data_IF_903231442302
#
_entry.id   IF_903231442302
#
_cell.length_a   1.000
_cell.length_b   1.000
_cell.length_c   1.000
_cell.angle_alpha   90.00
_cell.angle_beta   90.00
_cell.angle_gamma   90.00
#
_symmetry.space_group_name_H-M   'P 1'
#
loop_
_entity.id
_entity.type
_entity.pdbx_description
1 polymer ?
#
# COMPACT_ATOMS: atom_id res chain seq x y z
N UNK A 1 5.37 -76.57 12.88
CA UNK A 1 6.35 -75.79 13.11
C UNK A 1 6.44 -74.84 12.25
N UNK A 2 6.23 -73.79 12.77
CA UNK A 2 6.64 -73.01 14.38
C UNK A 2 8.10 -72.37 13.37
N UNK A 3 8.27 -71.14 13.44
CA UNK A 3 9.55 -69.98 13.64
C UNK A 3 8.94 -69.05 13.68
N UNK A 4 8.78 -68.34 15.23
CA UNK A 4 8.55 -67.06 15.78
C UNK A 4 9.68 -66.39 15.60
N UNK A 5 10.01 -65.56 15.03
CA UNK A 5 10.91 -64.10 14.65
C UNK A 5 11.04 -63.64 15.42
N UNK A 6 11.63 -63.50 16.31
CA UNK A 6 12.31 -62.30 17.72
C UNK A 6 12.27 -60.77 17.18
N UNK A 7 11.58 -59.91 17.37
CA UNK A 7 12.02 -58.20 17.65
C UNK A 7 13.03 -58.09 18.32
N UNK A 8 14.02 -57.99 18.88
CA UNK A 8 14.85 -56.88 19.89
C UNK A 8 14.54 -55.74 19.60
N UNK A 9 13.51 -55.23 20.92
CA UNK A 9 12.90 -53.95 21.32
C UNK A 9 14.42 -53.30 21.85
N UNK A 10 15.41 -52.46 21.21
CA UNK A 10 16.53 -51.31 22.32
C UNK A 10 16.14 -50.83 22.87
N UNK A 11 16.88 -50.24 23.79
CA UNK A 11 15.75 -49.16 25.48
C UNK A 11 16.16 -47.95 24.91
N UNK A 12 16.04 -47.84 23.49
CA UNK A 12 15.44 -46.07 23.52
C UNK A 12 14.64 -45.81 22.64
N UNK A 13 13.49 -46.54 22.87
CA UNK A 13 11.90 -46.50 22.43
C UNK A 13 10.48 -46.07 23.87
N UNK A 14 11.45 -46.15 24.53
CA UNK A 14 10.22 -46.37 26.01
C UNK A 14 10.20 -44.49 26.76
N UNK A 15 11.08 -43.60 26.37
CA UNK A 15 11.14 -42.64 26.69
C UNK A 15 10.23 -41.08 26.49
N UNK A 16 9.81 -41.92 25.11
CA UNK A 16 9.22 -40.66 24.43
C UNK A 16 7.66 -40.59 23.63
N UNK A 17 7.28 -41.90 24.30
CA UNK A 17 6.23 -42.34 23.88
C UNK A 17 5.09 -41.61 25.03
N UNK A 18 5.34 -40.80 25.90
CA UNK A 18 4.14 -39.97 26.79
C UNK A 18 3.93 -38.39 26.05
N UNK A 19 4.41 -37.83 25.22
CA UNK A 19 4.02 -36.63 24.99
C UNK A 19 3.51 -36.73 23.31
N UNK A 20 3.61 -37.80 22.73
CA UNK A 20 2.97 -37.55 20.85
C UNK A 20 3.73 -37.51 19.99
N UNK A 21 5.35 -36.76 20.62
CA UNK A 21 6.11 -36.11 19.68
C UNK A 21 7.05 -37.02 18.88
N UNK A 22 7.04 -37.20 17.97
CA UNK A 22 8.06 -38.10 17.03
C UNK A 22 9.33 -37.69 16.99
N UNK A 23 10.63 -38.07 16.74
CA UNK A 23 11.55 -37.84 16.51
C UNK A 23 11.69 -36.98 14.90
N UNK A 24 11.19 -37.46 13.80
CA UNK A 24 10.58 -36.51 12.82
C UNK A 24 10.21 -35.45 12.94
N UNK A 25 8.91 -35.07 14.23
CA UNK A 25 8.70 -33.74 14.39
C UNK A 25 9.86 -32.58 14.35
N UNK A 26 10.78 -33.44 15.66
CA UNK A 26 11.74 -32.68 15.91
C UNK A 26 12.81 -32.00 15.10
N UNK A 27 13.04 -33.05 13.80
CA UNK A 27 14.11 -32.30 13.02
C UNK A 27 13.39 -31.51 11.73
N UNK A 28 11.76 -31.98 11.83
CA UNK A 28 10.99 -30.71 10.96
C UNK A 28 11.22 -29.46 11.65
N UNK A 29 11.06 -29.81 12.60
CA UNK A 29 11.25 -28.09 13.74
C UNK A 29 11.88 -27.13 13.77
N UNK A 30 13.43 -28.19 13.01
CA UNK A 30 15.46 -28.02 13.16
C UNK A 30 15.55 -27.38 11.67
N UNK A 31 14.65 -27.39 10.59
CA UNK A 31 15.19 -27.14 9.19
C UNK A 31 13.92 -26.94 8.09
N UNK A 32 13.54 -25.40 8.59
CA UNK A 32 12.45 -25.11 7.72
C UNK A 32 13.71 -24.64 6.95
N UNK A 33 14.46 -24.36 5.85
CA UNK A 33 15.79 -23.63 5.46
C UNK A 33 14.77 -22.51 5.03
N UNK A 34 15.06 -21.42 5.51
CA UNK A 34 14.42 -20.34 5.30
C UNK A 34 14.64 -20.08 3.71
N UNK A 35 14.42 -19.83 3.17
CA UNK A 35 13.67 -19.55 1.74
C UNK A 35 14.55 -18.28 1.60
N UNK A 36 15.74 -18.37 1.38
CA UNK A 36 16.73 -16.93 1.24
C UNK A 36 16.30 -16.58 -0.01
N UNK A 37 15.90 -17.26 -1.45
CA UNK A 37 15.62 -17.55 -2.48
C UNK A 37 14.21 -16.37 -2.91
N UNK A 38 13.47 -16.80 -2.23
CA UNK A 38 12.13 -15.97 -2.06
C UNK A 38 11.84 -15.14 -1.37
N UNK A 39 12.99 -14.81 -0.20
CA UNK A 39 13.15 -13.42 0.54
C UNK A 39 13.89 -12.59 -0.47
N UNK A 40 14.70 -12.74 -1.12
CA UNK A 40 15.70 -12.12 -2.24
C UNK A 40 14.45 -11.45 -3.33
N UNK A 41 14.17 -12.34 -3.79
CA UNK A 41 13.22 -12.02 -4.47
C UNK A 41 12.19 -11.37 -4.73
N UNK A 42 11.84 -11.44 -3.41
CA UNK A 42 10.45 -10.39 -2.36
C UNK A 42 11.21 -9.11 -2.76
N UNK A 43 12.43 -8.97 -2.15
CA UNK A 43 13.45 -8.10 -1.82
C UNK A 43 13.60 -7.16 -2.67
N UNK A 44 13.53 -8.16 -4.17
CA UNK A 44 13.81 -7.34 -5.54
C UNK A 44 12.93 -6.88 -5.77
N UNK A 45 11.81 -7.37 -5.84
CA UNK A 45 10.53 -6.97 -6.43
C UNK A 45 9.70 -5.53 -5.95
N UNK A 46 10.60 -5.65 -4.61
CA UNK A 46 10.15 -4.46 -3.60
C UNK A 46 11.00 -3.03 -3.68
N UNK A 47 11.83 -3.32 -4.34
CA UNK A 47 12.92 -2.48 -4.83
C UNK A 47 12.65 -1.52 -5.80
N UNK A 48 12.02 -2.85 -7.00
CA UNK A 48 11.46 -2.73 -8.12
C UNK A 48 10.45 -1.58 -8.08
N UNK A 49 9.28 -2.25 -6.88
CA UNK A 49 8.36 -1.31 -6.71
C UNK A 49 8.20 -0.45 -6.47
N UNK A 50 8.87 -0.03 -5.17
CA UNK A 50 9.09 1.49 -4.88
C UNK A 50 9.87 2.17 -6.01
N UNK A 51 10.98 1.94 -6.99
CA UNK A 51 11.71 2.64 -8.01
C UNK A 51 10.37 3.30 -8.80
N UNK A 52 9.20 2.40 -9.34
CA UNK A 52 8.16 2.33 -10.56
C UNK A 52 7.21 3.32 -9.65
N UNK A 53 6.58 3.33 -8.98
CA UNK A 53 5.82 3.82 -7.99
C UNK A 53 5.79 5.49 -7.23
N UNK A 54 7.59 5.53 -6.74
CA UNK A 54 7.89 6.63 -6.50
C UNK A 54 8.48 7.28 -7.79
N UNK A 55 9.06 6.96 -8.46
CA UNK A 55 10.25 7.72 -9.79
C UNK A 55 9.02 8.89 -10.17
N UNK A 56 7.86 9.03 -10.29
CA UNK A 56 7.36 10.19 -10.97
C UNK A 56 7.14 11.19 -10.07
N UNK A 57 7.01 11.18 -8.47
CA UNK A 57 6.87 11.94 -7.99
C UNK A 57 8.18 12.47 -7.36
N UNK A 58 9.46 11.61 -7.30
CA UNK A 58 10.64 11.79 -7.12
C UNK A 58 10.99 12.81 -8.17
N UNK A 59 10.74 12.91 -9.37
CA UNK A 59 10.84 13.64 -10.54
C UNK A 59 10.81 15.42 -10.76
N UNK A 60 9.43 15.14 -9.37
CA UNK A 60 9.00 16.81 -9.41
C UNK A 60 9.35 17.38 -8.75
N UNK A 61 9.39 18.52 -9.03
CA UNK A 61 10.24 19.96 -8.31
C UNK A 61 9.78 19.79 -7.10
N UNK A 62 8.12 20.27 -7.46
CA UNK A 62 7.37 20.26 -5.71
C UNK A 62 7.83 19.62 -4.98
N UNK A 63 7.88 18.21 -4.94
CA UNK A 63 7.95 17.47 -3.76
C UNK A 63 9.48 17.53 -3.48
N UNK A 64 10.45 18.25 -4.06
CA UNK A 64 11.85 18.30 -3.67
C UNK A 64 11.78 19.96 -2.32
N UNK A 65 10.75 21.18 -3.23
CA UNK A 65 10.65 22.16 -2.18
C UNK A 65 9.84 21.87 -1.11
N UNK A 66 8.90 21.15 -1.06
CA UNK A 66 7.88 20.24 0.00
C UNK A 66 8.93 20.13 0.92
N UNK A 67 10.08 18.83 1.05
CA UNK A 67 10.78 18.42 1.56
C UNK A 67 11.12 19.16 2.36
N UNK A 68 11.84 20.71 2.00
CA UNK A 68 12.07 22.05 2.66
C UNK A 68 11.14 22.93 3.52
N UNK A 69 10.02 23.13 2.72
CA UNK A 69 9.03 23.84 2.64
C UNK A 69 8.09 23.48 3.74
N UNK A 70 7.74 22.29 3.39
CA UNK A 70 6.33 21.39 4.58
C UNK A 70 6.83 21.70 5.72
N UNK A 71 5.34 21.95 6.44
CA UNK A 71 5.80 21.78 7.92
C UNK A 71 5.97 20.62 8.84
N UNK A 72 6.50 21.11 9.84
CA UNK A 72 7.15 19.99 10.22
C UNK A 72 6.55 18.84 11.27
N UNK A 73 5.05 19.46 11.76
CA UNK A 73 4.49 18.81 12.27
C UNK A 73 3.53 17.53 10.78
N UNK A 74 3.18 18.64 10.24
CA UNK A 74 2.79 18.04 9.35
C UNK A 74 3.35 16.46 8.36
N UNK A 75 4.89 16.99 8.64
CA UNK A 75 5.38 15.88 7.64
C UNK A 75 5.42 14.78 9.10
N UNK A 76 5.25 15.04 10.25
CA UNK A 76 6.18 14.01 11.20
C UNK A 76 4.73 12.93 11.34
N UNK A 77 3.81 13.71 11.33
CA UNK A 77 2.27 13.03 11.69
C UNK A 77 1.98 12.11 9.78
N UNK A 78 2.58 12.58 8.75
CA UNK A 78 2.41 11.87 7.53
C UNK A 78 3.64 10.60 7.90
N UNK A 79 4.51 10.73 8.30
CA UNK A 79 5.56 9.63 8.41
C UNK A 79 4.90 8.97 9.73
N UNK A 80 4.48 9.23 10.97
CA UNK A 80 3.90 7.87 11.94
C UNK A 80 2.61 7.66 11.29
N UNK A 81 1.61 8.05 10.32
CA UNK A 81 0.84 7.30 9.82
C UNK A 81 0.97 6.61 8.72
N UNK A 82 2.32 6.70 8.20
CA UNK A 82 2.62 5.56 6.98
C UNK A 82 2.82 4.58 7.41
N UNK A 83 3.50 4.25 8.92
CA UNK A 83 3.77 3.02 9.52
C UNK A 83 2.87 2.22 9.83
N UNK A 84 1.43 2.51 10.43
CA UNK A 84 0.29 1.35 10.27
C UNK A 84 -0.41 1.10 9.07
N UNK A 85 -0.14 2.20 8.12
CA UNK A 85 -0.78 1.86 6.89
C UNK A 85 0.36 1.00 6.65
N UNK A 86 1.43 1.21 6.29
CA UNK A 86 2.18 -0.21 5.86
C UNK A 86 2.11 -1.40 6.29
N UNK A 87 2.00 -1.42 7.49
CA UNK A 87 1.41 -2.54 8.55
C UNK A 87 0.10 -3.17 8.12
N UNK A 88 -0.60 -2.32 7.28
CA UNK A 88 -2.27 -2.52 7.05
C UNK A 88 -1.81 -3.19 5.54
N UNK A 89 -1.00 -2.73 4.96
CA UNK A 89 -1.03 -3.28 3.55
C UNK A 89 0.20 -4.53 3.55
N UNK A 90 1.04 -4.53 4.20
CA UNK A 90 1.72 -5.87 4.69
C UNK A 90 0.79 -6.93 5.16
N UNK A 91 -0.25 -6.49 5.80
CA UNK A 91 -0.68 -7.58 6.03
C UNK A 91 -1.52 -8.47 5.08
N UNK A 92 -1.83 -7.88 3.78
CA UNK A 92 -2.98 -7.82 2.82
C UNK A 92 -1.95 -8.61 1.82
N UNK A 93 -0.88 -7.75 1.37
CA UNK A 93 0.22 -8.35 0.40
C UNK A 93 1.52 -8.19 0.77
N UNK A 94 2.01 -8.64 2.08
CA UNK A 94 3.65 -8.50 2.60
C UNK A 94 4.86 -9.18 1.65
N UNK A 95 5.85 -9.18 1.98
CA UNK A 95 6.73 -10.21 1.19
C UNK A 95 6.28 -11.60 1.73
N UNK A 96 6.04 -11.86 2.51
CA UNK A 96 5.84 -13.51 2.53
C UNK A 96 4.35 -13.79 3.26
N UNK A 97 3.68 -15.12 2.90
CA UNK A 97 2.47 -15.08 3.26
C UNK A 97 2.61 -15.17 4.99
N UNK A 98 1.94 -14.30 5.89
CA UNK A 98 2.31 -14.11 6.88
C UNK A 98 1.35 -14.78 8.24
N UNK A 99 1.88 -14.98 9.12
CA UNK A 99 0.32 -15.48 10.31
C UNK A 99 0.17 -14.87 11.61
N UNK A 100 1.36 -13.31 11.72
CA UNK A 100 1.79 -12.76 12.81
C UNK A 100 1.93 -11.19 12.44
N UNK A 101 1.13 -10.55 13.05
CA UNK A 101 1.70 -8.98 13.42
C UNK A 101 3.01 -9.14 13.57
N UNK A 102 3.48 -9.67 13.46
CA UNK A 102 5.26 -9.11 14.27
C UNK A 102 6.15 -9.38 12.55
N UNK A 103 5.15 -10.21 11.70
CA UNK A 103 5.73 -10.25 10.45
C UNK A 103 5.38 -9.43 9.61
N UNK A 104 3.91 -9.04 9.91
CA UNK A 104 3.69 -7.70 8.98
C UNK A 104 4.15 -6.65 9.20
N UNK A 105 4.81 -6.49 10.62
CA UNK A 105 5.37 -5.26 11.55
C UNK A 105 6.98 -5.08 10.56
N UNK A 106 7.64 -6.60 10.57
CA UNK A 106 8.78 -6.41 9.57
C UNK A 106 8.93 -6.15 8.45
N UNK A 107 8.02 -6.66 7.66
CA UNK A 107 7.76 -6.57 6.73
C UNK A 107 7.48 -5.02 5.88
N UNK A 108 6.80 -4.40 7.07
CA UNK A 108 6.38 -3.00 6.75
C UNK A 108 7.36 -2.28 7.20
N UNK A 109 8.35 -2.28 8.35
CA UNK A 109 9.66 -1.70 8.42
C UNK A 109 10.83 -2.35 7.01
N UNK A 110 10.53 -3.71 6.61
CA UNK A 110 11.51 -3.60 5.44
C UNK A 110 11.49 -2.62 4.39
N UNK A 111 9.90 -2.29 4.09
CA UNK A 111 9.21 -1.66 2.87
C UNK A 111 10.07 -0.38 3.03
N UNK A 112 9.21 0.42 4.23
CA UNK A 112 9.90 1.92 4.60
C UNK A 112 11.43 1.76 4.97
N UNK A 113 12.30 0.80 5.03
CA UNK A 113 13.77 1.39 4.77
C UNK A 113 14.04 0.97 3.30
N UNK A 114 13.94 0.35 2.24
CA UNK A 114 13.61 0.17 0.87
C UNK A 114 13.20 1.71 0.22
N UNK A 115 12.12 2.14 1.19
CA UNK A 115 11.70 3.71 0.65
C UNK A 115 12.93 4.40 0.45
N UNK A 116 13.10 4.75 1.96
CA UNK A 116 14.35 5.74 2.58
C UNK A 116 15.51 5.16 1.50
N UNK A 117 15.59 4.20 1.55
CA UNK A 117 17.46 3.91 0.87
C UNK A 117 17.03 4.33 -0.80
N UNK A 118 15.70 3.17 -1.30
CA UNK A 118 15.44 4.19 -2.83
C UNK A 118 15.42 5.71 -3.05
N UNK A 119 14.73 6.20 -2.18
CA UNK A 119 14.56 7.72 -2.07
C UNK A 119 15.93 8.56 -2.45
N UNK A 120 17.06 8.05 -1.18
CA UNK A 120 17.89 8.39 -1.45
C UNK A 120 19.08 8.23 -2.05
N UNK A 121 18.93 7.24 -2.90
CA UNK A 121 19.86 7.39 -3.87
C UNK A 121 19.74 7.68 -5.36
N UNK A 122 18.03 8.03 -5.49
CA UNK A 122 17.60 8.63 -6.88
C UNK A 122 17.87 9.99 -6.32
N UNK A 123 17.52 10.87 -5.14
CA UNK A 123 17.79 12.12 -5.05
C UNK A 123 19.22 12.67 -5.06
N UNK A 124 20.26 11.59 -5.17
CA UNK A 124 21.64 11.73 -4.36
C UNK A 124 22.18 11.48 -6.06
N UNK A 125 21.84 10.57 -6.72
CA UNK A 125 22.33 10.25 -8.44
C UNK A 125 21.40 11.88 -9.44
N UNK A 126 20.35 12.24 -8.97
CA UNK A 126 19.80 13.34 -9.63
C UNK A 126 21.01 14.62 -9.26
N UNK A 127 21.69 14.64 -8.40
CA UNK A 127 22.43 15.40 -7.66
C UNK A 127 21.13 16.70 -6.46
N UNK A 128 20.17 16.05 -6.54
CA UNK A 128 19.28 17.48 -5.72
C UNK A 128 19.49 17.03 -3.97
N UNK A 129 20.04 15.65 -3.56
CA UNK A 129 21.38 15.69 -2.60
C UNK A 129 22.66 15.47 -2.83
N UNK A 130 23.39 16.66 -2.17
CA UNK A 130 25.01 17.21 -2.07
C UNK A 130 24.96 17.16 -0.84
N UNK A 131 26.39 16.93 -0.79
CA UNK A 131 27.31 17.19 0.76
C UNK A 131 26.91 19.00 1.18
N UNK A 132 26.55 19.76 0.69
CA UNK A 132 26.56 21.04 0.68
C UNK A 132 24.81 21.40 1.42
N UNK A 133 24.10 20.45 0.64
CA UNK A 133 22.09 20.78 1.00
C UNK A 133 22.34 20.47 3.11
N UNK A 134 21.77 21.35 3.21
CA UNK A 134 21.17 21.43 5.01
C UNK A 134 20.88 20.18 5.16
N UNK A 135 21.16 19.50 6.01
CA UNK A 135 20.49 18.54 6.76
C UNK A 135 19.13 18.33 7.16
N UNK A 136 18.55 19.75 7.63
CA UNK A 136 17.12 19.67 7.57
C UNK A 136 16.52 19.09 6.42
N UNK A 137 16.74 20.08 4.68
CA UNK A 137 16.43 19.55 3.88
C UNK A 137 16.75 18.32 3.49
N UNK A 138 17.76 17.69 3.96
CA UNK A 138 18.61 16.31 3.16
C UNK A 138 17.57 14.99 3.77
N UNK A 139 17.04 15.47 5.05
CA UNK A 139 16.16 14.51 6.09
C UNK A 139 14.80 14.53 5.43
N UNK A 140 14.07 15.75 5.45
CA UNK A 140 12.71 16.24 5.11
C UNK A 140 12.57 16.20 3.05
N UNK A 141 13.87 15.92 2.44
CA UNK A 141 13.40 15.27 0.90
C UNK A 141 13.40 13.72 0.92
N UNK A 142 14.56 13.01 1.58
CA UNK A 142 14.14 11.86 2.13
C UNK A 142 12.91 11.17 2.51
N UNK A 143 12.62 11.68 3.79
CA UNK A 143 11.24 11.08 4.56
C UNK A 143 9.99 11.15 3.34
N UNK A 144 10.18 12.62 3.27
CA UNK A 144 9.03 12.76 2.38
C UNK A 144 8.73 11.99 1.33
N UNK A 145 9.62 11.25 0.94
CA UNK A 145 9.22 11.08 -0.68
C UNK A 145 9.69 8.98 -0.49
N UNK A 146 10.01 9.19 0.76
CA UNK A 146 9.77 7.36 0.98
C UNK A 146 8.76 6.98 1.82
N UNK A 147 7.55 7.98 1.89
CA UNK A 147 5.90 7.34 1.53
C UNK A 147 5.94 6.43 0.70
N UNK A 148 5.61 7.67 -0.49
CA UNK A 148 5.39 6.75 -1.68
C UNK A 148 6.10 5.49 -2.18
N UNK A 149 7.56 5.61 -1.80
CA UNK A 149 8.43 4.37 -2.09
C UNK A 149 8.39 2.84 -1.08
N UNK A 150 7.67 3.60 -0.35
CA UNK A 150 7.33 2.68 0.64
C UNK A 150 5.77 1.57 0.61
N UNK A 151 5.02 2.60 0.22
CA UNK A 151 3.76 1.79 -0.25
C UNK A 151 4.18 0.81 -1.72
N UNK A 152 4.98 1.83 -2.45
CA UNK A 152 5.31 0.97 -3.84
C UNK A 152 6.36 0.04 -3.73
N UNK A 153 6.88 -0.86 -2.70
CA UNK A 153 7.72 -1.40 -2.23
C UNK A 153 6.56 -2.78 -2.02
N UNK A 154 5.76 -2.39 -1.11
CA UNK A 154 4.66 -3.33 -1.04
C UNK A 154 3.93 -3.86 -2.07
N UNK A 155 3.33 -2.96 -2.87
CA UNK A 155 2.23 -2.55 -3.95
C UNK A 155 3.50 -3.53 -5.17
N UNK A 156 4.84 -3.86 -5.12
CA UNK A 156 5.17 -3.78 -6.47
C UNK A 156 5.44 -5.58 -5.95
N UNK A 157 5.35 -6.18 -5.19
CA UNK A 157 5.43 -7.51 -4.55
C UNK A 157 3.47 -7.96 -5.65
N UNK A 158 2.86 -7.51 -5.51
CA UNK A 158 1.66 -7.99 -5.98
C UNK A 158 1.42 -7.99 -7.41
N UNK A 159 1.84 -6.44 -7.79
CA UNK A 159 2.29 -6.31 -9.34
C UNK A 159 2.96 -6.87 -10.18
N UNK A 160 4.40 -7.64 -9.51
CA UNK A 160 5.22 -7.99 -10.62
C UNK A 160 5.80 -9.46 -9.68
N UNK A 161 4.72 -10.33 -9.11
CA UNK A 161 4.60 -11.66 -8.94
C UNK A 161 3.83 -12.16 -9.82
N UNK A 162 4.16 -13.47 -10.25
CA UNK A 162 3.60 -14.30 -11.01
C UNK A 162 3.41 -15.74 -11.05
N UNK A 163 3.40 -16.08 -9.39
CA UNK A 163 3.32 -17.26 -9.37
C UNK A 163 1.69 -17.67 -8.87
N UNK A 164 1.48 -18.14 -9.57
CA UNK A 164 -0.13 -19.01 -10.07
C UNK A 164 -0.44 -19.66 -8.75
N UNK A 165 0.38 -20.05 -7.62
CA UNK A 165 0.06 -20.62 -6.85
C UNK A 165 -0.31 -19.59 -5.05
N UNK A 166 -0.04 -18.26 -5.78
CA UNK A 166 -0.44 -16.96 -4.93
C UNK A 166 -1.97 -16.71 -5.09
N UNK A 167 -2.67 -16.96 -5.93
CA UNK A 167 -3.88 -16.58 -6.53
C UNK A 167 -5.36 -17.92 -6.41
N UNK A 168 -5.28 -18.74 -5.21
CA UNK A 168 -5.88 -19.54 -4.64
C UNK A 168 -5.97 -19.64 -3.50
N UNK A 169 -5.55 -19.26 -3.03
CA UNK A 169 -5.86 -18.78 -1.12
C UNK A 169 -5.80 -17.41 -0.52
N UNK A 170 -6.76 -16.72 -1.37
CA UNK A 170 -6.68 -14.79 -0.84
C UNK A 170 -7.94 -15.55 0.51
N UNK A 171 -7.71 -14.76 1.66
CA UNK A 171 -8.89 -15.17 2.79
C UNK A 171 -9.77 -13.94 2.44
N UNK A 172 -11.51 -14.78 2.64
CA UNK A 172 -12.44 -13.95 2.00
C UNK A 172 -11.65 -12.18 2.65
N UNK A 173 -11.71 -11.36 1.99
CA UNK A 173 -11.22 -10.26 2.29
C UNK A 173 -12.43 -9.09 3.06
N UNK A 174 -12.71 -9.38 3.82
CA UNK A 174 -13.53 -8.48 4.94
C UNK A 174 -13.64 -6.61 4.36
N UNK A 175 -15.17 -6.31 4.28
CA UNK A 175 -15.46 -5.35 3.80
C UNK A 175 -14.62 -3.97 4.23
N UNK A 176 -14.30 -3.86 6.16
CA UNK A 176 -13.71 -3.16 6.27
C UNK A 176 -11.90 -2.71 5.35
N UNK A 177 -11.65 -3.91 5.09
CA UNK A 177 -10.44 -4.68 4.17
C UNK A 177 -10.40 -3.63 2.69
N UNK A 178 -11.27 -4.25 2.28
CA UNK A 178 -11.61 -3.43 1.11
C UNK A 178 -11.69 -1.78 1.15
N UNK A 179 -12.25 -1.49 1.98
CA UNK A 179 -12.53 0.26 2.46
C UNK A 179 -11.22 0.51 2.56
N UNK A 180 -10.16 -0.24 3.02
CA UNK A 180 -8.52 0.29 3.59
C UNK A 180 -7.43 -0.13 2.38
N UNK A 181 -7.85 -0.60 1.37
CA UNK A 181 -7.39 -0.99 0.29
C UNK A 181 -7.86 0.50 -0.64
N UNK A 182 -9.16 0.91 -0.77
CA UNK A 182 -9.48 1.76 -1.60
C UNK A 182 -8.86 2.91 -0.86
N UNK A 183 -8.80 3.36 0.76
CA UNK A 183 -7.98 4.54 0.94
C UNK A 183 -6.15 4.49 0.94
N UNK A 184 -5.80 3.39 0.65
CA UNK A 184 -4.25 3.19 0.30
C UNK A 184 -4.56 3.47 -0.99
N UNK A 185 -5.09 3.20 -2.02
CA UNK A 185 -5.01 3.26 -3.86
C UNK A 185 -4.91 4.86 -4.01
N UNK A 186 -6.26 5.65 -2.90
CA UNK A 186 -6.76 6.95 -3.44
C UNK A 186 -5.20 7.76 -2.90
N UNK A 187 -4.96 7.54 -1.80
CA UNK A 187 -3.61 8.34 -1.08
C UNK A 187 -2.42 8.13 -2.03
N UNK A 188 -2.33 6.94 -2.36
CA UNK A 188 -1.20 6.97 -3.47
C UNK A 188 -0.77 7.75 -5.06
N UNK A 189 -2.07 7.90 -5.65
CA UNK A 189 -2.76 8.84 -6.11
C UNK A 189 -2.53 10.01 -5.96
N UNK A 190 -2.60 10.63 -5.06
CA UNK A 190 -3.15 11.70 -4.29
C UNK A 190 -2.01 12.89 -4.02
N UNK A 191 -0.84 11.05 -3.42
CA UNK A 191 0.65 11.83 -3.22
C UNK A 191 0.66 12.12 -4.20
N UNK A 192 0.75 11.32 -5.49
CA UNK A 192 1.54 12.39 -6.97
C UNK A 192 0.55 13.52 -7.38
N UNK A 193 -0.27 13.81 -6.96
CA UNK A 193 -1.15 14.99 -7.79
C UNK A 193 -1.13 16.31 -6.63
N UNK A 194 -1.18 16.18 -5.28
CA UNK A 194 -1.47 17.05 -4.85
C UNK A 194 -0.69 17.97 -4.22
N UNK A 195 0.87 17.43 -4.51
CA UNK A 195 1.90 18.32 -4.85
C UNK A 195 1.91 19.50 -6.00
N UNK A 196 1.03 19.07 -6.68
CA UNK A 196 1.56 19.87 -8.02
C UNK A 196 0.41 21.35 -7.83
N UNK A 197 1.14 22.37 -8.59
CA UNK A 197 0.32 23.74 -8.40
C UNK A 197 -0.63 23.26 -9.47
N UNK A 198 -0.64 22.89 -10.56
CA UNK A 198 -1.43 22.81 -11.28
C UNK A 198 -3.03 22.30 -10.76
N UNK A 199 -3.13 21.30 -9.53
CA UNK A 199 -4.51 21.12 -9.81
C UNK A 199 -4.73 22.08 -8.89
N UNK A 200 -4.48 22.80 -7.91
CA UNK A 200 -5.02 24.37 -7.42
C UNK A 200 -5.21 25.27 -8.38
N UNK A 201 -4.75 25.32 -9.36
CA UNK A 201 -4.98 26.22 -10.67
C UNK A 201 -6.40 25.55 -11.60
N UNK A 202 -6.39 24.34 -11.58
CA UNK A 202 -7.71 24.00 -12.17
C UNK A 202 -8.99 23.78 -11.03
N UNK A 203 -8.46 23.91 -9.58
CA UNK A 203 -9.88 24.60 -8.67
C UNK A 203 -10.51 25.75 -8.98
N UNK A 204 -9.41 26.55 -9.10
CA UNK A 204 -9.33 27.95 -9.06
C UNK A 204 -10.07 28.43 -10.67
N UNK A 205 -10.46 27.72 -11.96
CA UNK A 205 -10.44 27.85 -12.94
C UNK A 205 -11.85 27.29 -13.05
N UNK A 206 -12.38 26.32 -11.94
CA UNK A 206 -13.79 25.53 -12.24
C UNK A 206 -14.77 26.13 -11.81
N UNK A 207 -15.84 26.34 -12.57
CA UNK A 207 -17.53 26.95 -11.77
C UNK A 207 -18.42 25.74 -11.09
N UNK A 208 -18.80 26.20 -9.94
CA UNK A 208 -20.08 24.81 -9.15
C UNK A 208 -20.30 23.98 -10.24
N UNK A 209 -20.67 24.11 -11.47
CA UNK A 209 -21.30 23.01 -12.65
C UNK A 209 -20.23 21.75 -12.87
N UNK A 210 -19.26 22.59 -13.45
CA UNK A 210 -17.89 21.63 -13.56
C UNK A 210 -17.60 21.24 -12.07
N UNK A 211 -17.26 21.31 -11.07
CA UNK A 211 -17.53 20.60 -9.65
C UNK A 211 -18.42 19.28 -9.65
N UNK A 212 -19.52 19.62 -10.01
CA UNK A 212 -20.60 18.55 -9.76
C UNK A 212 -20.23 17.85 -10.99
N UNK A 213 -20.36 18.14 -12.27
CA UNK A 213 -19.61 17.33 -13.22
C UNK A 213 -18.52 16.01 -12.83
N UNK A 214 -17.74 16.88 -12.37
CA UNK A 214 -16.57 16.45 -11.36
C UNK A 214 -16.50 14.52 -10.37
N UNK A 215 -17.55 15.19 -9.66
CA UNK A 215 -17.89 14.42 -8.70
C UNK A 215 -18.78 13.29 -9.65
N UNK A 216 -19.66 13.57 -10.52
CA UNK A 216 -20.31 12.55 -11.25
C UNK A 216 -19.73 11.58 -12.10
N UNK A 217 -18.94 12.14 -12.72
CA UNK A 217 -17.57 11.80 -13.11
C UNK A 217 -17.11 10.81 -12.24
N UNK A 218 -16.57 11.31 -11.40
CA UNK A 218 -15.91 10.47 -10.17
C UNK A 218 -16.83 9.22 -9.68
N UNK A 219 -17.92 9.33 -9.64
CA UNK A 219 -18.45 8.28 -9.05
C UNK A 219 -18.99 7.45 -10.31
N UNK A 220 -19.20 7.81 -11.36
CA UNK A 220 -19.32 6.83 -12.71
C UNK A 220 -18.24 6.01 -12.70
N UNK A 221 -17.16 7.12 -13.19
CA UNK A 221 -15.77 6.10 -13.34
C UNK A 221 -15.45 4.90 -11.95
N UNK A 222 -15.79 5.27 -10.93
CA UNK A 222 -15.51 4.44 -9.74
C UNK A 222 -16.61 3.15 -9.90
N UNK A 223 -17.51 3.83 -10.06
CA UNK A 223 -18.75 2.50 -9.97
C UNK A 223 -18.20 1.41 -11.47
N UNK A 224 -17.98 2.28 -12.40
CA UNK A 224 -17.48 1.33 -13.55
C UNK A 224 -16.49 0.14 -13.34
N UNK A 225 -15.26 0.56 -12.38
CA UNK A 225 -14.48 -0.34 -11.79
C UNK A 225 -14.82 -1.21 -11.23
N UNK A 226 -15.89 -0.85 -10.14
CA UNK A 226 -16.30 -1.52 -9.43
C UNK A 226 -16.71 -2.89 -10.19
N UNK A 227 -17.66 -2.38 -10.88
CA UNK A 227 -18.70 -3.10 -11.58
C UNK A 227 -17.26 -4.09 -12.35
N UNK A 228 -16.83 -3.60 -13.17
CA UNK A 228 -15.39 -4.63 -13.94
C UNK A 228 -15.04 -5.25 -13.35
N UNK A 229 -14.90 -5.30 -11.72
CA UNK A 229 -13.93 -6.70 -11.06
C UNK A 229 -15.14 -7.07 -10.64
N UNK A 230 -15.96 -7.16 -10.14
CA UNK A 230 -17.52 -7.88 -10.29
C UNK A 230 -17.34 -9.28 -11.37
N UNK A 231 -17.31 -8.27 -12.40
CA UNK A 231 -17.19 -9.61 -13.80
C UNK A 231 -15.96 -10.39 -13.79
N UNK A 232 -15.33 -10.69 -13.05
CA UNK A 232 -13.75 -11.02 -13.28
C UNK A 232 -13.47 -12.47 -12.13
N UNK A 233 -14.48 -12.64 -11.03
CA UNK A 233 -14.18 -13.28 -10.29
C UNK A 233 -14.47 -13.56 -8.74
N UNK A 234 -15.65 -12.42 -8.80
CA UNK A 234 -16.32 -12.47 -7.48
C UNK A 234 -17.23 -13.45 -7.00
N UNK A 235 -17.21 -14.08 -6.92
CA UNK A 235 -19.11 -15.37 -6.83
C UNK A 235 -20.14 -15.03 -6.30
N UNK A 236 -19.97 -13.45 -5.38
CA UNK A 236 -20.67 -13.03 -4.45
C UNK A 236 -21.66 -12.13 -5.03
N UNK A 237 -21.41 -11.57 -6.39
CA UNK A 237 -21.96 -10.43 -7.37
C UNK A 237 -23.21 -10.79 -7.84
N UNK A 238 -23.40 -11.76 -8.45
CA UNK A 238 -24.02 -12.48 -9.92
C UNK A 238 -25.06 -12.41 -9.55
N UNK A 239 -26.15 -12.17 -8.14
CA UNK A 239 -27.52 -11.86 -8.06
C UNK A 239 -27.39 -10.97 -7.37
N UNK A 240 -26.56 -9.58 -7.38
CA UNK A 240 -26.97 -8.48 -6.50
C UNK A 240 -26.98 -7.67 -7.65
N UNK A 241 -28.25 -7.01 -7.08
CA UNK A 241 -28.55 -5.49 -8.58
C UNK A 241 -27.37 -4.60 -8.17
N UNK A 242 -26.60 -4.10 -9.48
CA UNK A 242 -26.12 -2.95 -9.30
C UNK A 242 -25.86 -1.84 -8.70
N UNK A 243 -27.33 -1.36 -7.81
CA UNK A 243 -27.19 -0.44 -7.26
C UNK A 243 -26.98 -0.71 -5.71
N UNK A 244 -26.59 -2.03 -5.36
CA UNK A 244 -26.09 -2.61 -3.86
C UNK A 244 -24.70 -2.34 -3.80
N UNK A 245 -24.00 -2.23 -4.85
CA UNK A 245 -22.48 -2.43 -5.37
C UNK A 245 -22.10 -1.10 -5.06
N UNK A 246 -23.04 0.47 -5.84
CA UNK A 246 -23.02 1.70 -5.53
C UNK A 246 -22.73 2.09 -4.54
N UNK A 247 -23.93 1.84 -3.45
CA UNK A 247 -23.90 1.95 -2.45
C UNK A 247 -23.07 1.70 -1.29
N UNK A 248 -22.67 0.25 -1.15
CA UNK A 248 -21.33 -0.66 -0.36
C UNK A 248 -20.45 -0.29 -0.43
N UNK A 249 -19.72 -0.02 -1.88
CA UNK A 249 -18.66 0.52 -2.41
C UNK A 249 -18.39 1.45 -3.28
N UNK A 250 -19.19 1.77 -3.91
CA UNK A 250 -18.72 2.92 -4.48
C UNK A 250 -18.72 4.60 -4.18
N UNK A 251 -19.59 4.63 -3.20
CA UNK A 251 -20.18 6.14 -2.61
C UNK A 251 -18.90 5.91 -0.70
N UNK A 252 -18.84 4.88 -0.78
CA UNK A 252 -18.08 4.87 0.80
C UNK A 252 -16.45 5.08 0.53
N UNK A 253 -16.34 4.31 -1.00
CA UNK A 253 -15.31 4.58 -1.71
C UNK A 253 -14.36 6.14 -1.72
N UNK A 254 -15.96 7.25 -2.47
CA UNK A 254 -15.59 7.93 -2.93
C UNK A 254 -15.49 8.71 -1.75
N UNK A 255 -16.01 9.03 -0.78
CA UNK A 255 -16.13 9.59 0.63
C UNK A 255 -14.44 9.42 0.89
N UNK A 256 -14.07 8.26 0.99
CA UNK A 256 -12.82 8.03 1.74
C UNK A 256 -12.04 8.64 0.55
N UNK A 257 -11.72 8.80 -0.85
CA UNK A 257 -10.90 9.45 -1.58
C UNK A 257 -11.27 10.71 -1.21
N UNK A 258 -12.57 11.52 -0.67
CA UNK A 258 -12.41 12.98 -0.88
C UNK A 258 -12.09 13.07 0.91
N UNK A 259 -11.49 12.56 1.53
CA UNK A 259 -10.92 12.59 3.00
C UNK A 259 -9.95 12.45 2.94
N UNK A 260 -9.26 11.52 2.25
CA UNK A 260 -7.95 11.35 1.61
C UNK A 260 -7.65 12.62 0.55
N UNK A 261 -8.38 13.43 -0.61
CA UNK A 261 -7.58 14.04 -1.10
C UNK A 261 -7.45 15.57 0.22
N UNK A 262 -8.29 15.61 1.15
CA UNK A 262 -8.99 16.82 2.09
C UNK A 262 -7.15 16.78 2.92
N UNK A 263 -6.83 15.24 3.51
CA UNK A 263 -5.73 14.98 4.37
C UNK A 263 -4.52 15.27 3.34
N UNK A 264 -4.11 15.14 2.41
CA UNK A 264 -3.05 15.47 1.38
C UNK A 264 -2.88 16.72 1.57
N UNK A 265 -4.44 17.90 0.45
CA UNK A 265 -4.19 19.29 0.54
C UNK A 265 -3.72 19.64 1.86
N UNK A 266 -4.26 19.08 2.93
CA UNK A 266 -3.76 19.61 4.29
C UNK A 266 -2.11 19.57 4.34
N UNK A 267 -1.82 18.42 4.11
CA UNK A 267 -0.78 17.94 4.39
C UNK A 267 1.07 18.67 4.05
N UNK A 268 0.24 18.81 2.81
CA UNK A 268 1.16 19.61 1.91
C UNK A 268 1.14 20.97 1.90
N UNK A 269 0.16 21.48 2.94
CA UNK A 269 -0.04 23.67 2.87
C UNK A 269 -1.01 23.78 2.05
N UNK A 270 -1.31 22.72 1.27
CA UNK A 270 -2.31 23.69 -0.32
C UNK A 270 -3.52 24.04 0.16
N UNK A 271 -3.98 24.40 1.29
CA UNK A 271 -5.02 24.61 2.09
C UNK A 271 -5.17 26.21 2.77
N UNK A 272 -3.98 25.85 3.31
CA UNK A 272 -3.36 27.33 4.08
C UNK A 272 -3.58 28.78 3.86
N UNK A 273 -4.62 29.53 4.19
CA UNK A 273 -4.87 30.79 4.20
C UNK A 273 -5.68 30.97 2.93
N UNK A 274 -6.56 29.55 2.31
CA UNK A 274 -7.69 29.41 1.83
C UNK A 274 -8.96 29.40 2.29
N UNK A 275 -10.00 30.09 1.52
CA UNK A 275 -11.26 29.42 2.16
C UNK A 275 -11.75 28.70 2.10
N UNK A 276 -12.67 28.31 2.63
CA UNK A 276 -13.79 27.34 2.55
C UNK A 276 -14.58 26.84 0.89
N UNK A 277 -14.56 27.70 0.38
CA UNK A 277 -15.03 27.40 -1.37
C UNK A 277 -13.54 26.86 -1.71
N UNK A 278 -12.85 27.68 -1.87
CA UNK A 278 -11.31 26.95 -2.80
C UNK A 278 -11.09 25.75 -2.06
N UNK A 279 -10.84 25.33 -1.16
CA UNK A 279 -10.32 24.09 -0.28
C UNK A 279 -11.87 22.81 -0.63
N UNK A 280 -12.73 22.96 -0.69
CA UNK A 280 -13.69 22.29 -0.95
C UNK A 280 -13.50 22.04 -2.93
N UNK A 281 -13.26 22.98 -3.79
CA UNK A 281 -13.17 22.89 -4.98
C UNK A 281 -12.04 22.17 -5.33
N UNK A 282 -10.78 22.62 -4.96
CA UNK A 282 -9.43 21.75 -4.85
C UNK A 282 -9.50 20.47 -4.17
N UNK A 283 -10.20 19.93 -3.38
CA UNK A 283 -10.86 18.85 -2.55
C UNK A 283 -11.64 17.52 -3.78
N UNK A 284 -12.56 18.69 -4.31
CA UNK A 284 -13.54 17.44 -5.48
C UNK A 284 -12.27 17.62 -6.94
N UNK A 285 -10.92 17.90 -6.93
CA UNK A 285 -10.24 18.03 -8.66
C UNK A 285 -9.65 16.73 -7.92
N UNK A 286 -8.77 16.87 -6.33
CA UNK A 286 -8.01 16.12 -5.97
C UNK A 286 -8.72 14.68 -5.90
N UNK A 287 -10.14 14.70 -5.78
CA UNK A 287 -10.98 13.49 -5.28
C UNK A 287 -11.02 12.70 -6.58
N UNK A 288 -10.85 13.00 -7.96
CA UNK A 288 -10.87 12.49 -9.15
C UNK A 288 -9.88 11.62 -9.39
N UNK A 289 -8.35 11.90 -9.54
CA UNK A 289 -7.39 10.94 -9.31
C UNK A 289 -7.28 9.77 -7.92
N UNK A 290 -7.97 10.29 -6.87
CA UNK A 290 -7.94 9.34 -5.90
C UNK A 290 -9.18 8.77 -5.92
N UNK A 291 -10.08 9.04 -6.39
CA UNK A 291 -11.55 7.76 -6.57
C UNK A 291 -10.96 7.03 -7.78
N UNK A 292 -9.91 7.04 -9.01
CA UNK A 292 -9.71 6.35 -9.53
C UNK A 292 -8.49 5.24 -9.00
N UNK A 293 -7.61 6.23 -7.84
CA UNK A 293 -6.69 5.19 -6.96
C UNK A 293 -7.29 4.12 -6.18
N UNK A 294 -8.60 4.73 -5.37
CA UNK A 294 -9.29 3.51 -4.62
C UNK A 294 -9.83 2.62 -5.72
N UNK A 295 -10.75 3.06 -6.59
CA UNK A 295 -10.84 1.91 -7.98
C UNK A 295 -10.29 0.70 -7.90
N UNK A 296 -8.72 1.07 -8.64
CA UNK A 296 -7.94 0.62 -9.15
C UNK A 296 -7.47 -0.18 -7.66
N UNK A 297 -7.24 0.09 -6.69
CA UNK A 297 -6.59 -0.47 -5.49
C UNK A 297 -7.29 -1.96 -5.57
N UNK A 298 -8.92 -1.80 -5.62
CA UNK A 298 -9.83 -3.03 -5.94
C UNK A 298 -9.41 -4.20 -6.43
N UNK A 299 -9.20 -3.56 -7.87
CA UNK A 299 -8.47 -4.94 -8.89
C UNK A 299 -7.32 -5.41 -8.14
N UNK A 300 -6.28 -4.73 -7.56
CA UNK A 300 -5.25 -5.58 -7.42
C UNK A 300 -5.33 -6.49 -6.03
N UNK A 301 -7.08 -6.26 -5.12
CA UNK A 301 -7.20 -7.60 -4.38
C UNK A 301 -8.12 -8.00 -5.12
#
# INVERSE_FOLDING_TARGET
MDSLSARSFGPRSLVFGALGVTMGDVDEARGAPFHTTAFVTGLGRGIAGALLFALPMQMTMEMWDLGFAMDRFRLALLLVITVPLLVGIAHRIGFEKTFSWREDIRDAMIAYAIGILASAMILTLFKLLTPETAEQDFLGKIALQAVPAGIGALLGRSQLGTDPDDAEDEPDSGYGAELFMMAVGALFLNLNMAPTEEMILISYKMTPWHALATIALSILVMHAFVYAVSFKGGHELEDTPGWHALIRFTLPGYVIALLVSLYCLWSFGRLDGSGSMPALMSTIVLGFPGAIGAAAARLIL
#
